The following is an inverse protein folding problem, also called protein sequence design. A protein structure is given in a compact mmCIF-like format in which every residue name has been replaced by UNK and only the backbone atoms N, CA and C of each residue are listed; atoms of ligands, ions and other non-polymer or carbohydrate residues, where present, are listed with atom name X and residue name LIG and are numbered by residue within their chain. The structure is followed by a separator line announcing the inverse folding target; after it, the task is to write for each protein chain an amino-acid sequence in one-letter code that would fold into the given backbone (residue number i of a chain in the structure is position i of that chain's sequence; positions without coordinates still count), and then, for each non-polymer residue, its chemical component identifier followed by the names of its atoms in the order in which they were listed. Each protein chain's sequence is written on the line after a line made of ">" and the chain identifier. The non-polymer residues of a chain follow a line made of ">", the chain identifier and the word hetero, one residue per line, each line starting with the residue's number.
data_IF_881551895874
#
_entry.id   IF_881551895874
#
_cell.length_a   1.000
_cell.length_b   1.000
_cell.length_c   1.000
_cell.angle_alpha   90.00
_cell.angle_beta   90.00
_cell.angle_gamma   90.00
#
_symmetry.space_group_name_H-M   'P 1'
#
loop_
_entity.id
_entity.type
_entity.pdbx_description
1 polymer ?
#
# COMPACT_ATOMS: atom_id res chain seq x y z
N UNK A 1 -10.28 13.44 5.20
CA UNK A 1 -9.66 12.40 4.16
C UNK A 1 -8.24 13.13 4.14
N UNK A 2 -7.26 12.07 4.14
CA UNK A 2 -5.54 12.62 4.16
C UNK A 2 -5.40 13.83 3.18
N UNK A 3 -4.43 14.73 2.93
CA UNK A 3 -3.66 14.99 2.54
C UNK A 3 -3.19 14.49 1.43
N UNK A 4 -2.97 14.79 0.06
CA UNK A 4 -1.95 14.07 -0.69
C UNK A 4 -0.63 14.31 -1.23
N UNK A 5 -0.11 15.03 0.02
CA UNK A 5 1.53 15.42 0.77
C UNK A 5 1.49 14.53 1.66
N UNK A 6 0.75 13.95 2.32
CA UNK A 6 1.14 13.13 3.64
C UNK A 6 1.31 11.84 2.79
N UNK A 7 0.45 11.38 1.68
CA UNK A 7 1.22 9.98 0.75
C UNK A 7 2.54 10.14 0.18
N UNK A 8 2.75 11.11 -1.20
CA UNK A 8 3.40 11.41 -1.69
C UNK A 8 4.70 11.56 -1.36
N UNK A 9 4.82 12.96 -0.46
CA UNK A 9 6.30 13.38 0.08
C UNK A 9 7.16 12.10 0.51
N UNK A 10 6.84 10.60 0.99
CA UNK A 10 8.33 10.11 1.76
C UNK A 10 9.08 9.80 0.32
N UNK A 11 10.09 9.20 1.04
CA UNK A 11 11.08 8.33 0.50
C UNK A 11 10.47 6.71 -0.12
N UNK A 12 9.70 6.22 0.78
CA UNK A 12 9.11 5.01 0.42
C UNK A 12 8.26 4.92 -0.63
N UNK A 13 7.34 5.62 -1.18
CA UNK A 13 6.23 6.47 -1.70
C UNK A 13 7.09 6.36 -2.83
N UNK A 14 7.94 7.33 -3.29
CA UNK A 14 8.84 7.92 -4.12
C UNK A 14 10.06 6.74 -4.73
N UNK A 15 10.48 5.89 -4.09
CA UNK A 15 11.22 5.01 -4.48
C UNK A 15 10.11 3.62 -5.03
N UNK A 16 8.70 3.35 -3.83
CA UNK A 16 8.10 2.66 -4.70
C UNK A 16 7.48 2.63 -6.41
N UNK A 17 7.33 4.29 -6.61
CA UNK A 17 7.02 4.80 -7.66
C UNK A 17 7.79 4.11 -8.71
N UNK A 18 9.15 4.95 -8.35
CA UNK A 18 10.00 4.43 -9.47
C UNK A 18 10.79 3.09 -9.73
N UNK A 19 10.65 1.98 -9.00
CA UNK A 19 10.40 0.62 -9.16
C UNK A 19 9.29 0.25 -9.94
N UNK A 20 8.30 0.50 -9.83
CA UNK A 20 7.44 0.24 -10.48
C UNK A 20 7.09 1.20 -11.80
N UNK A 21 7.84 2.25 -11.95
CA UNK A 21 8.21 3.19 -13.69
C UNK A 21 9.26 2.27 -14.15
N UNK A 22 9.80 1.30 -13.50
CA UNK A 22 10.46 0.25 -14.44
C UNK A 22 10.31 -0.70 -14.70
N UNK A 23 9.06 -1.37 -14.21
CA UNK A 23 8.13 -2.60 -14.43
C UNK A 23 7.24 -1.80 -15.41
N UNK A 24 6.67 -0.50 -15.49
CA UNK A 24 5.84 -0.27 -16.42
C UNK A 24 6.13 -0.29 -18.20
N UNK A 25 7.82 0.05 -17.96
CA UNK A 25 8.26 0.09 -19.60
C UNK A 25 8.29 -1.78 -19.60
N UNK A 26 8.47 -2.51 -18.95
CA UNK A 26 8.36 -3.98 -19.91
C UNK A 26 6.63 -3.97 -19.93
N UNK A 27 5.74 -3.34 -19.26
CA UNK A 27 4.47 -3.63 -19.29
C UNK A 27 3.95 -3.37 -20.75
N UNK A 28 4.15 -2.20 -20.73
CA UNK A 28 4.30 -1.49 -22.34
C UNK A 28 4.81 -2.23 -22.86
N UNK A 29 6.08 -2.61 -23.38
CA UNK A 29 6.76 -3.70 -24.24
C UNK A 29 5.86 -5.23 -24.15
N UNK A 30 5.64 -5.34 -23.45
CA UNK A 30 4.46 -6.63 -23.54
C UNK A 30 3.08 -6.63 -24.15
N UNK A 31 2.52 -5.18 -23.99
CA UNK A 31 1.42 -4.85 -24.18
C UNK A 31 1.16 -4.49 -25.95
N UNK A 32 2.14 -3.98 -26.17
CA UNK A 32 2.84 -3.83 -28.19
C UNK A 32 2.61 -5.36 -28.87
N UNK A 33 3.58 -6.00 -27.83
CA UNK A 33 3.46 -7.55 -28.61
C UNK A 33 2.19 -8.46 -28.48
N UNK A 34 1.07 -7.85 -27.85
CA UNK A 34 -0.02 -8.84 -27.61
C UNK A 34 0.35 -9.57 -26.44
N UNK A 35 0.84 -9.96 -25.60
CA UNK A 35 1.65 -10.53 -24.69
C UNK A 35 1.25 -9.51 -23.08
N UNK A 36 0.34 -8.55 -22.69
CA UNK A 36 -0.09 -8.50 -21.70
C UNK A 36 -0.76 -9.03 -20.94
N UNK A 37 -0.39 -10.10 -19.28
CA UNK A 37 -0.82 -10.46 -18.56
C UNK A 37 -2.33 -10.15 -18.38
N UNK A 38 -3.24 -11.21 -18.07
CA UNK A 38 -4.68 -10.78 -17.85
C UNK A 38 -5.07 -10.10 -15.92
N UNK A 39 -6.28 -9.35 -16.23
CA UNK A 39 -6.17 -8.53 -14.90
C UNK A 39 -5.91 -9.42 -13.53
N UNK A 40 -5.98 -10.19 -13.25
CA UNK A 40 -5.96 -11.18 -12.25
C UNK A 40 -4.83 -12.27 -12.19
N UNK A 41 -4.15 -12.18 -13.61
CA UNK A 41 -2.98 -12.91 -13.70
C UNK A 41 -1.56 -12.36 -13.26
N UNK A 42 -0.38 -12.77 -12.34
CA UNK A 42 0.86 -12.51 -11.67
C UNK A 42 1.49 -12.37 -12.64
N UNK A 43 2.38 -10.90 -13.33
CA UNK A 43 2.76 -10.60 -14.48
C UNK A 43 2.70 -9.06 -14.50
N UNK A 44 2.66 -8.14 -13.93
CA UNK A 44 2.92 -6.84 -13.64
C UNK A 44 4.56 -6.95 -12.64
N UNK A 45 4.92 -8.03 -13.06
CA UNK A 45 6.99 -7.91 -11.69
C UNK A 45 7.62 -7.45 -12.81
N UNK A 46 8.69 -6.79 -12.42
CA UNK A 46 10.18 -6.53 -12.84
C UNK A 46 10.87 -7.19 -12.13
N UNK A 47 12.29 -6.87 -12.69
CA UNK A 47 13.31 -7.69 -12.52
C UNK A 47 13.69 -6.62 -10.58
N UNK A 48 13.22 -5.51 -10.27
CA UNK A 48 12.88 -4.74 -9.47
C UNK A 48 11.80 -5.07 -8.50
N UNK A 49 10.42 -5.64 -9.10
CA UNK A 49 9.35 -5.62 -8.22
C UNK A 49 8.49 -6.99 -8.62
N UNK A 50 9.90 -8.33 -8.23
CA UNK A 50 9.71 -9.62 -8.69
C UNK A 50 8.43 -10.24 -7.62
N UNK A 51 7.84 -9.99 -7.06
CA UNK A 51 6.94 -10.53 -6.18
C UNK A 51 5.89 -9.97 -5.61
N UNK A 52 5.63 -8.93 -5.65
CA UNK A 52 4.52 -7.66 -4.34
C UNK A 52 5.47 -7.24 -3.06
N UNK A 53 4.85 -6.44 -2.54
CA UNK A 53 5.49 -6.36 -1.04
C UNK A 53 4.70 -5.86 -0.22
N UNK A 54 4.94 -5.92 0.74
CA UNK A 54 4.32 -5.50 2.10
C UNK A 54 5.17 -5.05 2.65
N UNK A 55 4.92 -3.27 3.08
CA UNK A 55 5.68 -2.61 4.36
C UNK A 55 5.42 -1.84 5.29
N UNK A 56 5.02 -2.20 6.47
CA UNK A 56 4.27 -2.15 7.98
C UNK A 56 5.54 -1.61 8.53
N UNK A 57 4.86 -0.34 9.05
CA UNK A 57 5.53 0.44 10.22
C UNK A 57 6.11 -0.82 11.82
N UNK A 58 7.53 -1.13 11.54
CA UNK A 58 7.76 -2.09 12.57
C UNK A 58 6.96 -2.07 14.01
N UNK A 59 7.02 -1.01 14.92
CA UNK A 59 6.71 -1.35 16.10
C UNK A 59 4.82 -1.57 16.29
N UNK A 60 4.06 -1.96 15.24
CA UNK A 60 3.03 -2.30 14.82
C UNK A 60 2.75 -4.47 15.56
N UNK A 61 4.23 -4.76 15.11
CA UNK A 61 4.37 -6.44 14.92
C UNK A 61 4.95 -6.68 15.99
N UNK A 62 4.77 -7.21 17.24
CA UNK A 62 5.43 -7.86 18.32
C UNK A 62 6.05 -9.21 17.87
N UNK A 63 5.36 -10.27 17.39
CA UNK A 63 5.97 -11.24 17.33
C UNK A 63 5.50 -11.77 15.93
N UNK A 64 6.22 -12.75 14.79
CA UNK A 64 6.12 -13.58 13.88
C UNK A 64 5.09 -14.71 14.15
N UNK A 65 4.68 -15.52 12.64
CA UNK A 65 3.73 -16.39 13.05
C UNK A 65 3.97 -17.80 14.01
N UNK A 66 5.45 -17.53 14.08
CA UNK A 66 6.02 -18.55 14.72
C UNK A 66 6.04 -18.07 16.55
N UNK A 67 5.48 -17.42 16.97
CA UNK A 67 5.56 -16.85 18.37
C UNK A 67 7.10 -16.23 18.73
N UNK A 68 8.08 -16.14 17.58
CA UNK A 68 9.06 -15.64 17.87
C UNK A 68 9.14 -13.99 17.98
N UNK A 69 9.45 -13.10 19.22
CA UNK A 69 10.10 -11.43 19.08
C UNK A 69 10.58 -11.19 18.04
N UNK A 70 9.73 -10.22 17.35
CA UNK A 70 10.24 -9.27 16.04
C UNK A 70 12.16 -8.99 16.39
N UNK A 71 13.21 -9.29 15.69
CA UNK A 71 14.23 -8.62 15.97
C UNK A 71 14.85 -8.50 14.37
N UNK A 72 15.61 -6.95 14.73
CA UNK A 72 16.33 -6.72 13.42
C UNK A 72 17.68 -5.99 14.40
N UNK A 73 18.46 -5.73 13.28
CA UNK A 73 19.44 -4.95 13.55
C UNK A 73 19.54 -3.51 13.25
N UNK A 74 19.94 -2.68 13.84
CA UNK A 74 19.36 -1.14 13.99
C UNK A 74 20.86 -0.65 12.95
N UNK A 75 20.83 0.05 11.93
CA UNK A 75 21.47 1.00 11.03
C UNK A 75 22.36 1.79 11.68
N UNK A 76 23.32 2.32 12.14
CA UNK A 76 23.69 3.09 12.82
C UNK A 76 23.95 4.53 11.99
N UNK A 77 24.01 4.63 10.82
CA UNK A 77 23.83 5.52 9.91
C UNK A 77 22.92 5.07 8.59
N UNK A 78 21.83 5.58 9.31
CA UNK A 78 20.46 5.37 7.54
C UNK A 78 20.09 6.51 6.99
N UNK A 79 20.88 6.73 6.20
CA UNK A 79 20.68 7.87 5.21
C UNK A 79 19.59 7.58 4.03
N UNK A 80 19.28 8.74 3.50
CA UNK A 80 18.20 8.37 2.28
C UNK A 80 18.67 7.11 1.31
N UNK A 81 19.97 7.04 1.23
CA UNK A 81 20.60 6.27 -0.34
C UNK A 81 20.47 4.85 -0.05
N UNK A 82 20.68 4.33 1.75
CA UNK A 82 21.02 3.04 2.15
C UNK A 82 19.12 2.83 2.17
N UNK A 83 18.30 3.73 2.50
CA UNK A 83 16.74 3.24 2.85
C UNK A 83 16.31 3.24 1.31
N UNK A 84 16.23 3.76 0.21
CA UNK A 84 16.16 3.56 -0.88
C UNK A 84 16.76 1.86 -1.53
N UNK A 85 17.74 1.89 -0.77
CA UNK A 85 18.59 0.23 -1.68
C UNK A 85 18.05 -0.55 -0.94
N UNK A 86 17.37 -0.47 0.47
CA UNK A 86 16.74 -1.80 1.16
C UNK A 86 15.38 -1.52 0.76
N UNK A 87 14.72 -1.29 0.69
CA UNK A 87 13.28 -1.25 0.15
C UNK A 87 13.13 -1.62 -1.57
N UNK A 88 14.35 -1.54 -2.25
CA UNK A 88 14.21 -2.41 -3.63
C UNK A 88 14.94 -3.65 -3.20
N UNK A 89 15.39 -3.70 -2.37
CA UNK A 89 16.11 -5.60 -1.79
C UNK A 89 14.98 -5.65 -1.57
N UNK A 90 14.08 -5.13 -0.43
CA UNK A 90 12.60 -5.85 0.27
C UNK A 90 11.42 -5.83 -1.12
N UNK A 91 11.52 -5.56 -2.05
CA UNK A 91 10.77 -5.53 -2.95
C UNK A 91 10.89 -7.52 -3.86
N UNK A 92 11.78 -7.89 -3.44
CA UNK A 92 11.95 -9.16 -3.56
C UNK A 92 11.39 -10.47 -2.75
N UNK A 93 11.16 -9.77 -1.63
CA UNK A 93 10.17 -10.90 -0.92
C UNK A 93 9.07 -10.77 -0.99
N UNK A 94 8.17 -11.92 -0.67
CA UNK A 94 6.78 -12.65 -0.71
C UNK A 94 6.14 -11.93 0.67
N UNK A 95 6.99 -12.02 1.51
CA UNK A 95 6.56 -11.39 2.74
C UNK A 95 6.67 -10.07 3.65
N UNK A 96 6.63 -10.03 4.50
CA UNK A 96 6.19 -8.53 4.85
C UNK A 96 7.72 -7.70 5.07
N UNK A 97 7.93 -6.73 5.10
CA UNK A 97 9.36 -5.95 5.35
C UNK A 97 8.45 -5.17 6.54
N UNK A 98 9.29 -5.14 7.59
CA UNK A 98 9.18 -3.95 9.10
C UNK A 98 9.88 -2.92 8.76
N UNK A 99 8.97 -1.89 8.78
CA UNK A 99 9.92 -0.38 9.12
C UNK A 99 10.50 -0.11 10.32
N UNK A 100 11.52 0.26 11.10
CA UNK A 100 12.36 0.98 11.83
C UNK A 100 12.37 2.13 11.90
N UNK A 101 12.84 2.99 12.51
CA UNK A 101 13.16 4.70 12.28
C UNK A 101 14.76 4.45 12.14
N UNK A 102 15.56 3.23 12.45
CA UNK A 102 16.99 2.60 12.14
C UNK A 102 17.13 1.71 11.37
N UNK A 103 16.12 0.66 10.76
CA UNK A 103 16.27 0.11 10.37
C UNK A 103 15.49 -1.12 9.58
N UNK A 104 15.49 -1.96 9.64
CA UNK A 104 14.39 -2.93 8.72
C UNK A 104 14.32 -4.39 9.20
N UNK A 105 13.26 -5.10 9.14
CA UNK A 105 13.10 -6.60 9.28
C UNK A 105 12.08 -7.63 8.17
N UNK A 106 13.23 -7.74 7.37
CA UNK A 106 12.81 -8.31 5.99
C UNK A 106 12.19 -9.50 6.37
N UNK A 107 11.64 -9.89 5.00
CA UNK A 107 10.72 -11.31 5.29
C UNK A 107 9.85 -12.24 6.30
N UNK A 108 9.43 -11.14 7.11
CA UNK A 108 8.68 -11.46 8.08
C UNK A 108 7.26 -12.35 7.82
N UNK A 109 7.27 -13.16 8.48
CA UNK A 109 5.98 -14.57 8.19
C UNK A 109 4.82 -13.50 8.95
N UNK A 110 3.75 -13.53 9.08
CA UNK A 110 2.66 -12.87 9.62
C UNK A 110 1.79 -13.76 9.85
N UNK A 111 1.24 -13.74 10.77
CA UNK A 111 0.30 -14.46 11.24
C UNK A 111 -1.12 -13.98 10.90
N UNK A 112 -1.60 -14.14 9.55
CA UNK A 112 -2.86 -13.53 9.01
C UNK A 112 -3.80 -14.06 10.38
N UNK A 113 -4.42 -15.06 10.73
CA UNK A 113 -5.49 -15.96 11.65
C UNK A 113 -5.31 -14.12 13.09
N UNK A 114 -4.40 -14.13 13.34
CA UNK A 114 -4.06 -13.55 14.59
C UNK A 114 -4.51 -11.63 14.53
N UNK A 115 -4.23 -11.06 12.92
CA UNK A 115 -4.64 -10.30 12.78
C UNK A 115 -6.09 -9.87 12.62
N UNK A 116 -6.71 -11.04 11.58
CA UNK A 116 -8.28 -11.73 11.31
C UNK A 116 -9.06 -11.35 12.97
N UNK A 117 -8.56 -11.69 13.78
CA UNK A 117 -9.12 -12.06 14.96
C UNK A 117 -9.20 -10.50 15.62
N UNK A 118 -8.07 -10.25 15.65
CA UNK A 118 -7.47 -8.76 16.02
C UNK A 118 -8.98 -7.63 15.26
N UNK A 119 -8.50 -7.57 14.19
CA UNK A 119 -9.49 -6.46 13.42
C UNK A 119 -10.84 -6.77 13.84
N UNK A 120 -11.47 -8.10 13.79
CA UNK A 120 -12.84 -8.68 13.90
C UNK A 120 -13.35 -8.03 15.45
N UNK A 121 -12.29 -8.11 16.46
CA UNK A 121 -12.83 -8.19 17.81
C UNK A 121 -12.75 -6.52 17.59
N UNK A 122 -12.14 -5.11 17.45
CA UNK A 122 -11.68 -4.22 17.30
C UNK A 122 -13.01 -3.55 17.07
N UNK A 123 -13.41 -4.15 16.02
CA UNK A 123 -14.53 -3.28 15.20
C UNK A 123 -15.82 -3.67 16.02
N UNK A 124 -16.16 -5.15 16.30
CA UNK A 124 -16.91 -5.46 17.02
C UNK A 124 -17.43 -4.85 18.62
N UNK A 125 -16.35 -5.01 19.16
CA UNK A 125 -16.48 -4.23 20.24
C UNK A 125 -16.61 -2.90 19.89
N UNK A 126 -16.13 -1.93 18.98
CA UNK A 126 -16.38 -0.50 18.53
C UNK A 126 -18.20 -0.15 18.37
N UNK A 127 -18.40 -1.25 17.66
CA UNK A 127 -19.89 -1.35 17.33
C UNK A 127 -20.89 -1.59 18.46
N UNK A 128 -20.42 -2.36 19.19
CA UNK A 128 -21.14 -2.10 20.64
C UNK A 128 -20.96 -1.51 21.67
N UNK A 129 -20.12 -0.83 21.63
CA UNK A 129 -19.67 0.07 22.50
C UNK A 129 -20.31 1.76 21.97
N UNK A 130 -20.91 2.10 20.74
CA UNK A 130 -21.69 3.18 20.13
C UNK A 130 -22.90 2.62 20.27
N UNK A 131 -23.61 1.41 20.17
CA UNK A 131 -24.64 1.23 20.45
C UNK A 131 -25.69 2.65 21.03
N UNK A 132 -26.27 3.17 20.23
CA UNK A 132 -27.80 3.73 20.76
C UNK A 132 -28.48 3.48 21.63
N UNK A 133 -29.05 1.83 21.99
CA UNK A 133 -29.83 0.94 23.10
C UNK A 133 -28.66 0.67 23.65
N UNK A 134 -28.47 0.79 24.82
CA UNK A 134 -27.77 -0.58 25.43
C UNK A 134 -28.81 -1.48 26.22
N UNK A 135 -29.59 -2.15 25.19
CA UNK A 135 -30.49 -3.12 25.57
C UNK A 135 -30.22 -4.25 24.72
N UNK A 136 -30.24 -5.51 25.32
CA UNK A 136 -29.63 -7.01 24.64
C UNK A 136 -31.45 -6.77 23.48
N UNK A 137 -31.96 -6.37 22.30
CA UNK A 137 -32.69 -6.31 22.01
C UNK A 137 -33.28 -7.54 21.48
N UNK A 138 -34.29 -7.82 21.03
CA UNK A 138 -34.25 -9.33 20.04
C UNK A 138 -33.75 -9.86 19.10
N UNK A 139 -33.49 -8.51 18.45
CA UNK A 139 -32.54 -8.75 17.45
C UNK A 139 -31.07 -8.74 17.37
N UNK A 140 -30.02 -9.69 17.34
CA UNK A 140 -29.07 -10.15 17.23
C UNK A 140 -28.56 -9.08 16.41
N UNK A 141 -27.49 -8.52 17.02
CA UNK A 141 -26.40 -7.66 15.85
C UNK A 141 -25.72 -8.98 14.64
N UNK A 142 -25.83 -8.41 13.91
CA UNK A 142 -24.66 -8.97 12.73
C UNK A 142 -23.65 -8.93 13.08
N UNK A 143 -22.79 -9.99 13.52
CA UNK A 143 -21.07 -10.00 13.81
C UNK A 143 -20.40 -9.38 12.49
N UNK A 144 -19.64 -8.22 12.55
CA UNK A 144 -18.61 -7.65 11.59
C UNK A 144 -17.94 -9.19 11.16
N UNK A 145 -17.76 -9.89 9.90
CA UNK A 145 -16.76 -10.74 9.55
C UNK A 145 -15.47 -9.80 8.78
N UNK A 146 -14.10 -10.95 8.70
CA UNK A 146 -13.23 -10.27 8.58
C UNK A 146 -13.49 -9.92 6.85
N UNK A 147 -14.32 -10.49 5.97
CA UNK A 147 -14.61 -10.31 4.77
C UNK A 147 -15.08 -8.33 4.55
N UNK A 148 -16.36 -8.56 5.50
CA UNK A 148 -16.73 -7.06 6.08
C UNK A 148 -15.47 -6.08 5.97
N UNK A 149 -14.81 -6.24 6.70
CA UNK A 149 -13.64 -5.13 7.13
C UNK A 149 -12.94 -5.02 5.57
N UNK A 150 -12.13 -5.97 5.01
CA UNK A 150 -11.73 -5.97 3.55
C UNK A 150 -12.25 -5.31 2.68
N UNK A 151 -13.53 -6.32 2.17
CA UNK A 151 -14.59 -5.42 1.42
C UNK A 151 -14.65 -3.79 1.76
N UNK A 152 -14.69 -2.90 3.03
CA UNK A 152 -14.08 -1.58 3.21
C UNK A 152 -13.31 -1.35 2.69
N UNK A 153 -11.98 -2.01 2.70
CA UNK A 153 -10.68 -0.85 2.53
C UNK A 153 -10.47 -1.53 1.35
N UNK A 154 -11.14 -2.05 0.08
CA UNK A 154 -10.84 -2.60 -1.35
C UNK A 154 -11.39 -1.39 -1.85
N UNK A 155 -10.72 -1.60 -3.70
CA UNK A 155 -11.57 -0.80 -4.70
C UNK A 155 -12.63 -1.62 -5.00
N UNK A 156 -13.62 -0.89 -5.88
CA UNK A 156 -14.72 -1.86 -5.95
C UNK A 156 -14.24 -3.10 -7.39
N UNK A 157 -13.12 -2.51 -7.88
CA UNK A 157 -12.55 -3.59 -9.07
C UNK A 157 -12.05 -4.97 -8.27
N UNK A 158 -11.62 -4.85 -6.90
CA UNK A 158 -11.03 -6.25 -6.68
C UNK A 158 -12.05 -7.00 -5.74
N UNK A 159 -12.39 -7.55 -6.41
CA UNK A 159 -13.58 -9.30 -6.23
C UNK A 159 -13.52 -10.30 -4.88
N UNK A 160 -14.12 -10.73 -3.96
CA UNK A 160 -13.85 -11.87 -3.07
C UNK A 160 -13.67 -12.72 -4.46
N UNK A 161 -12.63 -13.97 -4.21
CA UNK A 161 -11.69 -14.32 -2.56
C UNK A 161 -10.78 -13.40 -2.66
N UNK A 162 -10.93 -12.55 -1.84
CA UNK A 162 -9.59 -11.96 -1.66
C UNK A 162 -8.10 -12.65 -1.21
N UNK A 163 -7.30 -12.29 -2.22
CA UNK A 163 -5.69 -12.69 -1.46
C UNK A 163 -5.07 -12.21 -0.22
N UNK A 164 -4.29 -13.35 0.21
CA UNK A 164 -3.89 -13.19 1.62
C UNK A 164 -3.24 -11.59 2.15
N UNK A 165 -1.69 -11.55 1.19
CA UNK A 165 -1.90 -9.74 0.97
C UNK A 165 -3.03 -8.63 1.22
N UNK A 166 -3.73 -8.79 0.48
CA UNK A 166 -5.19 -8.11 0.94
C UNK A 166 -5.44 -8.40 2.16
N UNK A 167 -5.88 -8.94 2.52
CA UNK A 167 -6.57 -10.17 3.61
C UNK A 167 -5.45 -9.00 4.69
N UNK A 168 -4.51 -9.90 4.86
CA UNK A 168 -3.47 -9.89 6.28
C UNK A 168 -2.98 -8.03 6.21
N UNK A 169 -2.43 -7.33 5.26
CA UNK A 169 -2.51 -5.84 5.07
C UNK A 169 -3.30 -4.92 5.48
N UNK A 170 -4.74 -5.29 5.14
CA UNK A 170 -6.11 -4.57 5.68
C UNK A 170 -6.29 -4.84 6.85
N UNK A 171 -6.34 -6.28 7.33
CA UNK A 171 -6.27 -6.38 9.15
C UNK A 171 -5.44 -6.04 9.77
N UNK A 172 -4.18 -5.77 9.75
CA UNK A 172 -2.96 -5.18 10.54
C UNK A 172 -3.02 -3.78 10.22
N UNK A 173 -3.79 -3.32 9.04
CA UNK A 173 -4.03 -1.54 9.12
C UNK A 173 -4.60 -1.13 10.21
N UNK A 174 -5.90 -1.96 10.65
CA UNK A 174 -6.39 -1.49 11.91
C UNK A 174 -6.04 -1.07 13.40
N UNK A 175 -4.87 -2.20 13.33
CA UNK A 175 -3.98 -0.97 14.36
C UNK A 175 -3.57 -0.02 14.26
N UNK A 176 -3.53 0.57 13.11
CA UNK A 176 -2.79 2.16 13.09
C UNK A 176 -4.07 2.72 13.10
N UNK A 177 -5.80 1.93 12.94
CA UNK A 177 -6.77 3.05 13.24
C UNK A 177 -6.91 2.37 14.42
N UNK A 178 -7.11 2.14 15.15
CA UNK A 178 -7.19 2.10 16.27
C UNK A 178 -6.71 1.48 17.30
N UNK A 179 -5.28 2.21 17.47
CA UNK A 179 -3.92 1.61 18.18
C UNK A 179 -4.19 1.69 19.42
N UNK A 180 -4.97 1.92 20.42
CA UNK A 180 -5.33 1.70 21.63
C UNK A 180 -6.25 0.22 22.12
N UNK A 181 -7.22 0.18 21.19
CA UNK A 181 -7.71 -1.26 21.15
C UNK A 181 -6.73 -2.03 20.19
N UNK A 182 -6.15 -2.14 19.65
CA UNK A 182 -5.45 -3.37 19.43
C UNK A 182 -4.24 -3.11 20.23
N UNK A 183 -3.31 -2.26 20.80
CA UNK A 183 -2.62 -2.07 22.29
C UNK A 183 -3.50 -3.52 23.26
N UNK A 184 -4.57 -3.02 23.85
CA UNK A 184 -5.78 -3.70 24.64
C UNK A 184 -5.40 -5.23 24.20
N UNK A 185 -6.17 -5.72 23.00
CA UNK A 185 -5.78 -6.77 22.25
C UNK A 185 -4.76 -7.70 22.57
N UNK A 186 -3.84 -6.85 22.29
CA UNK A 186 -2.75 -7.93 22.26
C UNK A 186 -1.69 -8.05 23.46
N UNK A 187 -2.34 -7.20 24.60
CA UNK A 187 -2.03 -7.50 26.02
C UNK A 187 -2.50 -8.80 26.27
N UNK A 188 -3.89 -9.04 26.24
CA UNK A 188 -4.46 -9.79 26.29
C UNK A 188 -4.12 -11.30 25.54
N UNK A 189 -3.69 -11.02 24.17
CA UNK A 189 -3.32 -12.39 23.60
C UNK A 189 -2.07 -12.60 23.72
N UNK A 190 -1.12 -11.94 23.91
CA UNK A 190 0.59 -12.15 23.48
C UNK A 190 0.91 -12.61 25.45
N UNK A 191 -0.34 -12.03 26.49
CA UNK A 191 0.27 -12.37 28.29
C UNK A 191 1.65 -11.60 28.69
N UNK A 192 1.49 -10.68 28.00
CA UNK A 192 3.12 -10.05 28.30
C UNK A 192 2.95 -8.99 30.08
N UNK A 193 4.30 -9.73 30.09
CA UNK A 193 4.80 -8.99 31.16
C UNK A 193 4.43 -7.52 31.45
N UNK A 194 4.48 -6.73 32.31
CA UNK A 194 4.32 -5.41 32.80
C UNK A 194 5.81 -4.41 31.66
N UNK A 195 6.59 -4.76 31.93
CA UNK A 195 8.12 -4.41 31.15
C UNK A 195 7.76 -4.85 30.00
N UNK A 196 7.63 -5.67 29.42
CA UNK A 196 7.41 -5.71 28.09
C UNK A 196 6.41 -5.40 27.45
N UNK A 197 4.96 -5.42 28.23
CA UNK A 197 4.06 -4.10 27.56
C UNK A 197 4.55 -2.93 27.32
N UNK A 198 5.16 -2.33 28.49
CA UNK A 198 5.51 -1.25 28.17
C UNK A 198 6.22 -0.41 26.93
N UNK A 199 7.52 -1.85 26.69
CA UNK A 199 8.28 -1.41 25.42
C UNK A 199 7.23 -2.09 24.09
N UNK A 200 6.56 -2.69 24.21
CA UNK A 200 5.42 -2.74 23.14
C UNK A 200 4.43 -1.62 22.55
N UNK A 201 4.38 -0.91 24.10
CA UNK A 201 2.99 0.73 24.26
C UNK A 201 3.96 1.20 23.15
N UNK A 202 5.35 1.51 23.98
CA UNK A 202 6.26 2.22 23.48
C UNK A 202 7.00 2.59 21.50
N UNK A 203 6.79 1.10 21.34
CA UNK A 203 6.87 0.93 20.06
C UNK A 203 5.54 1.03 19.39
N UNK A 204 4.80 0.88 19.51
CA UNK A 204 3.47 0.67 18.92
C UNK A 204 3.02 2.49 18.36
N UNK A 205 3.59 3.53 19.81
CA UNK A 205 3.50 5.03 19.76
C UNK A 205 4.48 5.02 18.67
N UNK A 206 5.22 4.80 18.59
CA UNK A 206 6.46 5.26 17.46
C UNK A 206 5.97 4.88 15.86
N UNK A 207 5.19 3.47 15.90
CA UNK A 207 4.74 3.18 14.27
C UNK A 207 3.35 3.94 13.99
N UNK A 208 3.05 5.16 14.92
CA UNK A 208 2.17 5.82 14.37
C UNK A 208 2.27 7.18 13.98
N UNK A 209 3.78 7.30 13.83
CA UNK A 209 4.35 8.49 13.64
C UNK A 209 5.28 8.52 12.45
N UNK A 210 5.33 9.77 11.87
CA UNK A 210 6.74 9.54 10.77
C UNK A 210 7.98 9.24 11.07
N UNK A 211 8.59 8.70 10.54
CA UNK A 211 10.07 8.67 10.46
C UNK A 211 10.57 9.08 9.44
N UNK A 212 11.56 10.14 10.24
CA UNK A 212 12.27 11.32 9.65
C UNK A 212 13.42 11.94 10.20
N UNK A 213 14.45 11.69 8.72
CA UNK A 213 15.54 12.13 9.18
C UNK A 213 16.38 13.13 9.67
N UNK A 214 17.45 13.46 10.20
CA UNK A 214 17.74 14.49 10.42
C UNK A 214 17.80 15.78 10.29
N UNK A 215 17.50 16.02 8.58
CA UNK A 215 17.33 17.11 7.63
C UNK A 215 15.74 17.26 8.24
N UNK A 216 14.74 16.99 8.37
CA UNK A 216 13.06 16.52 8.61
C UNK A 216 12.65 15.83 6.83
N UNK A 217 13.23 15.06 6.20
CA UNK A 217 13.21 14.38 5.04
C UNK A 217 12.52 13.20 5.41
N UNK A 218 11.29 12.77 5.19
CA UNK A 218 10.40 11.87 5.54
C UNK A 218 10.77 10.60 5.02
N UNK A 219 11.04 9.65 5.79
CA UNK A 219 11.42 7.99 5.09
C UNK A 219 10.62 7.44 4.85
N UNK A 220 9.09 7.49 5.79
CA UNK A 220 7.92 6.39 5.41
C UNK A 220 7.09 7.17 6.53
N UNK A 221 6.06 7.25 6.13
CA UNK A 221 4.51 7.60 6.76
C UNK A 221 4.42 6.47 7.91
N UNK A 222 3.12 6.71 8.82
CA UNK A 222 2.81 5.33 9.62
C UNK A 222 1.53 4.87 8.81
N UNK A 223 1.74 4.18 7.32
CA UNK A 223 0.30 3.38 6.71
C UNK A 223 1.43 2.19 6.61
N UNK A 224 0.57 1.10 6.38
CA UNK A 224 0.39 -0.07 5.93
C UNK A 224 0.88 -0.03 4.28
N UNK A 225 1.67 0.15 3.44
CA UNK A 225 2.02 0.06 2.45
C UNK A 225 2.19 -1.41 1.56
N UNK A 226 1.06 -1.67 0.51
CA UNK A 226 0.95 -2.84 -0.26
C UNK A 226 1.39 -2.42 -1.88
N UNK A 227 2.30 -3.39 -1.97
CA UNK A 227 2.35 -3.73 -3.50
C UNK A 227 1.96 -5.21 -4.18
N UNK A 228 1.12 -4.90 -5.15
CA UNK A 228 0.53 -5.68 -6.14
C UNK A 228 1.42 -6.13 -6.98
N UNK A 229 1.30 -7.65 -7.51
CA UNK A 229 2.10 -7.86 -8.58
C UNK A 229 0.75 -8.29 -9.72
N UNK A 230 -0.50 -8.00 -9.37
CA UNK A 230 -1.22 -7.83 -10.30
C UNK A 230 -1.91 -6.86 -10.55
N UNK A 231 -2.34 -6.28 -12.07
CA UNK A 231 -3.40 -5.45 -12.21
C UNK A 231 -5.07 -4.86 -11.92
N UNK A 232 -5.83 -6.01 -11.36
CA UNK A 232 -6.83 -5.76 -10.85
C UNK A 232 -7.94 -5.33 -12.23
N UNK A 233 -7.01 -3.58 -12.92
CA UNK A 233 -7.99 -3.42 -13.66
C UNK A 233 -7.54 -3.36 -15.08
N UNK A 234 -8.30 -3.52 -15.96
CA UNK A 234 -7.37 -3.63 -17.44
C UNK A 234 -7.07 -2.77 -17.97
N UNK A 235 -7.67 -1.20 -17.36
CA UNK A 235 -6.71 0.31 -17.91
C UNK A 235 -5.38 0.31 -16.62
N UNK A 236 -4.99 -0.29 -15.72
CA UNK A 236 -3.97 -0.08 -14.87
C UNK A 236 -2.94 -1.19 -15.89
N UNK A 237 -1.53 -0.91 -16.10
CA UNK A 237 -0.15 -1.25 -16.83
C UNK A 237 0.30 -1.92 -15.99
N UNK A 238 0.53 -2.06 -14.70
CA UNK A 238 0.78 -2.23 -13.44
C UNK A 238 0.78 -2.36 -12.35
N UNK A 239 1.20 -3.45 -11.46
CA UNK A 239 0.28 -3.76 -10.50
C UNK A 239 0.12 -2.85 -9.66
N UNK A 240 -0.89 -2.94 -8.51
CA UNK A 240 -1.49 -1.85 -7.77
C UNK A 240 -0.68 -1.78 -6.19
N UNK A 241 -0.37 0.07 -5.95
CA UNK A 241 -0.01 -0.09 -4.91
C UNK A 241 -1.10 0.54 -4.01
N UNK A 242 -1.75 0.13 -2.93
CA UNK A 242 -2.48 0.20 -1.72
C UNK A 242 -1.35 0.43 -0.36
N UNK A 243 -2.52 1.37 0.23
CA UNK A 243 -1.98 2.47 1.39
C UNK A 243 -3.07 2.17 2.47
N UNK A 244 -3.03 1.72 3.30
CA UNK A 244 -3.72 1.44 4.14
C UNK A 244 -3.24 1.98 5.66
N UNK A 245 -4.26 2.00 6.38
CA UNK A 245 -4.29 2.79 7.67
C UNK A 245 -4.42 4.45 7.90
N UNK A 246 -4.40 4.95 7.08
CA UNK A 246 -4.92 6.44 6.62
C UNK A 246 -6.48 6.61 7.37
N UNK A 247 -6.34 7.54 8.02
CA UNK A 247 -7.61 8.17 8.62
C UNK A 247 -8.46 7.54 9.21
N UNK A 248 -9.68 7.06 8.78
CA UNK A 248 -10.72 6.20 9.29
C UNK A 248 -10.75 4.64 9.12
N UNK A 249 -11.68 4.00 9.70
CA UNK A 249 -12.27 2.96 8.91
C UNK A 249 -12.79 3.04 7.25
N UNK A 250 -12.29 2.23 6.63
CA UNK A 250 -12.50 2.20 4.82
C UNK A 250 -11.92 3.82 4.65
N UNK A 251 -11.48 4.50 5.17
CA UNK A 251 -10.19 4.99 4.21
C UNK A 251 -9.61 4.28 3.96
N UNK A 252 -8.83 4.94 2.23
CA UNK A 252 -7.20 3.75 2.65
C UNK A 252 -7.15 4.70 0.69
N UNK A 253 -6.09 4.86 0.36
CA UNK A 253 -5.52 5.26 -1.24
C UNK A 253 -5.12 4.03 -1.84
N UNK A 254 -5.13 4.10 -3.58
CA UNK A 254 -4.30 3.50 -4.04
C UNK A 254 -3.83 4.14 -4.90
N UNK A 255 -2.70 3.56 -5.50
CA UNK A 255 -1.45 4.18 -7.10
C UNK A 255 -1.95 3.15 -7.77
N UNK A 256 -1.75 3.72 -9.01
CA UNK A 256 -1.75 2.79 -10.56
C UNK A 256 -1.38 3.60 -11.31
N UNK A 257 -0.32 3.12 -12.40
CA UNK A 257 -0.32 3.53 -13.76
C UNK A 257 -1.52 3.18 -14.50
N UNK A 258 -2.42 3.94 -14.97
CA UNK A 258 -3.21 3.71 -16.27
C UNK A 258 -2.79 4.60 -17.47
N UNK A 259 -3.31 3.49 -18.80
CA UNK A 259 -3.29 4.08 -20.04
C UNK A 259 -4.24 5.22 -19.79
N UNK A 260 -3.46 6.20 -20.86
CA UNK A 260 -4.93 7.25 -21.12
C UNK A 260 -5.38 6.58 -22.45
N UNK A 261 -6.98 6.41 -22.03
CA UNK A 261 -8.16 6.22 -22.44
C UNK A 261 -9.35 6.86 -22.45
N UNK A 262 -10.68 6.14 -23.16
CA UNK A 262 -12.07 6.89 -23.37
C UNK A 262 -12.51 6.81 -21.79
N UNK A 263 -11.94 5.89 -21.02
CA UNK A 263 -12.72 5.86 -19.65
C UNK A 263 -11.61 6.73 -18.44
N UNK A 264 -10.62 6.79 -18.59
CA UNK A 264 -9.39 7.94 -17.67
C UNK A 264 -10.07 9.08 -18.09
N UNK A 265 -9.97 9.60 -19.28
CA UNK A 265 -10.54 10.70 -19.40
C UNK A 265 -11.67 11.23 -19.09
N UNK A 266 -12.62 10.32 -19.04
CA UNK A 266 -13.86 10.51 -19.06
C UNK A 266 -13.93 10.57 -17.18
N UNK A 267 -13.56 10.09 -16.53
CA UNK A 267 -13.04 9.92 -14.83
C UNK A 267 -12.36 11.98 -15.20
N UNK A 268 -11.33 11.82 -15.70
CA UNK A 268 -10.70 13.05 -15.71
C UNK A 268 -11.44 13.85 -15.55
N UNK A 269 -12.28 13.92 -16.50
CA UNK A 269 -13.32 15.42 -17.19
C UNK A 269 -14.21 15.56 -16.12
N UNK A 270 -14.88 14.27 -15.65
CA UNK A 270 -16.05 14.41 -14.61
C UNK A 270 -15.44 15.08 -12.92
N UNK A 271 -14.27 14.81 -12.64
CA UNK A 271 -13.12 14.91 -11.67
C UNK A 271 -13.17 16.66 -11.85
N UNK A 272 -13.16 17.13 -13.16
CA UNK A 272 -12.94 18.46 -13.28
C UNK A 272 -11.15 18.85 -13.24
N UNK A 273 -10.35 17.46 -13.46
CA UNK A 273 -8.32 17.36 -13.53
C UNK A 273 -8.11 17.37 -14.62
N UNK A 274 -7.16 18.64 -15.17
CA UNK A 274 -6.46 18.71 -16.13
C UNK A 274 -5.22 17.87 -15.68
N UNK A 275 -4.72 17.19 -17.21
CA UNK A 275 -3.53 16.68 -17.32
C UNK A 275 -2.61 17.28 -18.36
N UNK A 276 -1.30 17.36 -17.75
CA UNK A 276 -0.62 17.25 -19.40
C UNK A 276 0.60 16.55 -19.97
N UNK A 277 1.72 16.81 -20.56
CA UNK A 277 2.72 16.28 -20.66
C UNK A 277 3.64 16.11 -19.39
N UNK A 278 3.58 16.73 -18.13
CA UNK A 278 4.40 16.91 -17.26
C UNK A 278 4.02 15.60 -16.21
N UNK A 279 2.95 15.40 -16.84
CA UNK A 279 2.13 14.38 -15.98
C UNK A 279 1.91 12.52 -16.42
N UNK A 280 3.04 12.38 -17.53
CA UNK A 280 2.99 11.07 -18.48
C UNK A 280 4.23 10.68 -17.69
N UNK A 281 4.06 9.53 -17.18
CA UNK A 281 4.84 8.60 -16.89
C UNK A 281 6.08 7.84 -17.75
N UNK A 282 5.17 7.80 -18.66
CA UNK A 282 5.85 6.97 -20.25
C UNK A 282 5.26 6.68 -21.08
N UNK A 283 5.58 7.03 -22.27
CA UNK A 283 5.12 6.66 -23.84
C UNK A 283 5.84 5.91 -24.52
N UNK A 284 4.80 4.56 -24.78
CA UNK A 284 5.62 3.28 -25.89
C UNK A 284 4.47 3.12 -26.62
N UNK A 285 5.00 3.21 -28.14
CA UNK A 285 4.11 2.75 -29.17
C UNK A 285 2.59 3.41 -29.20
N UNK A 286 2.99 4.84 -29.24
CA UNK A 286 1.79 5.54 -28.94
C UNK A 286 0.45 5.29 -28.01
N UNK A 287 1.13 4.40 -27.08
CA UNK A 287 0.22 4.32 -25.36
C UNK A 287 1.21 4.82 -24.46
N UNK A 288 -0.05 6.63 -23.94
CA UNK A 288 0.85 7.42 -22.94
C UNK A 288 0.37 6.82 -21.58
N UNK A 289 0.96 6.24 -20.09
CA UNK A 289 0.76 6.42 -19.06
C UNK A 289 1.01 7.08 -18.10
N UNK A 290 -0.46 7.86 -17.43
CA UNK A 290 -0.71 8.48 -16.12
C UNK A 290 -0.66 7.85 -14.70
N UNK A 291 0.52 8.05 -13.89
CA UNK A 291 0.68 7.80 -11.93
C UNK A 291 -1.38 8.63 -11.75
N UNK A 292 -1.97 7.77 -11.49
CA UNK A 292 -3.08 8.00 -10.92
C UNK A 292 -3.38 7.30 -9.27
N UNK A 293 -3.64 8.88 -8.23
CA UNK A 293 -3.89 8.39 -7.28
C UNK A 293 -4.96 8.58 -6.71
N UNK A 294 -5.77 7.53 -6.05
CA UNK A 294 -7.10 7.53 -5.29
C UNK A 294 -7.38 7.40 -4.01
N UNK A 295 -7.63 8.54 -2.92
CA UNK A 295 -8.22 8.15 -1.93
C UNK A 295 -9.82 8.28 -1.66
N UNK A 296 -9.83 6.89 -1.25
CA UNK A 296 -11.39 6.72 -0.84
C UNK A 296 -11.82 6.91 0.68
N UNK A 297 -13.19 7.60 0.48
CA UNK A 297 -13.52 8.49 1.75
C UNK A 297 -13.75 6.92 3.25
N UNK A 298 -13.87 7.56 3.97
CA UNK A 298 -14.17 6.88 5.24
C UNK A 298 -15.79 6.05 4.65
N UNK A 299 -15.88 4.67 5.10
CA UNK A 299 -16.99 3.88 4.84
C UNK A 299 -17.67 2.92 6.16
N UNK A 300 -18.37 2.07 6.28
CA UNK A 300 -18.86 1.72 7.23
C UNK A 300 -18.22 -0.07 6.90
N UNK A 301 -18.15 -1.05 7.88
CA UNK A 301 -18.01 -2.40 7.64
C UNK A 301 -18.91 -2.90 6.78
N UNK A 302 -18.61 -4.02 5.82
CA UNK A 302 -19.15 -4.49 4.84
C UNK A 302 -19.79 -3.99 3.33
N UNK A 303 -19.23 -2.59 3.22
CA UNK A 303 -19.21 -1.41 2.37
C UNK A 303 -18.70 -0.44 1.55
N UNK A 304 -18.39 -0.70 0.85
CA UNK A 304 -17.17 0.24 -0.34
C UNK A 304 -17.56 1.42 -0.30
N UNK A 305 -17.01 2.90 -0.14
CA UNK A 305 -16.68 3.82 -0.55
C UNK A 305 -16.92 4.03 -2.13
N UNK A 306 -17.56 4.73 -2.47
CA UNK A 306 -18.19 5.24 -3.69
C UNK A 306 -17.72 6.75 -3.82
N UNK A 307 -17.03 7.33 -2.83
CA UNK A 307 -17.01 9.01 -2.53
C UNK A 307 -15.09 8.31 -2.59
N UNK A 308 -14.36 8.97 -3.53
CA UNK A 308 -13.05 9.31 -3.50
C UNK A 308 -12.54 10.55 -4.16
N UNK A 309 -10.97 10.83 -3.73
CA UNK A 309 -10.29 11.96 -4.41
C UNK A 309 -9.75 11.39 -5.55
N UNK A 310 -9.86 11.55 -6.53
CA UNK A 310 -8.40 11.24 -7.78
C UNK A 310 -7.40 12.80 -7.90
N UNK A 311 -5.91 12.14 -7.87
CA UNK A 311 -5.11 12.97 -8.06
C UNK A 311 -4.28 12.64 -9.04
N UNK A 312 -4.01 12.88 -10.25
CA UNK A 312 -2.60 12.78 -10.94
C UNK A 312 -1.46 13.25 -10.98
N UNK A 313 -0.07 12.46 -10.55
CA UNK A 313 0.82 12.16 -10.66
C UNK A 313 1.87 12.87 -11.33
N UNK A 314 2.23 13.90 -11.39
CA UNK A 314 4.02 14.74 -11.98
C UNK A 314 4.93 13.97 -11.76
N UNK A 315 6.02 12.84 -12.15
CA UNK A 315 7.14 12.09 -11.63
C UNK A 315 8.18 13.49 -11.24
N UNK A 316 8.38 14.61 -12.08
CA UNK A 316 8.88 15.31 -11.73
C UNK A 316 8.75 16.65 -10.61
N UNK A 317 7.44 16.94 -10.97
CA UNK A 317 7.14 18.08 -9.48
C UNK A 317 6.40 17.07 -8.26
N UNK A 318 5.99 15.98 -8.17
CA UNK A 318 5.38 15.80 -7.03
C UNK A 318 6.22 14.54 -6.07
N UNK A 319 7.25 13.54 -7.06
CA UNK A 319 7.95 12.97 -6.94
C UNK A 319 9.61 12.47 -6.98
N UNK A 320 10.12 13.88 -7.55
CA UNK A 320 11.04 14.14 -7.89
C UNK A 320 12.30 12.71 -8.59
N UNK A 321 10.99 12.29 -9.71
CA UNK A 321 11.69 10.95 -10.58
C UNK A 321 12.41 11.47 -11.56
N UNK A 322 13.67 11.36 -12.16
CA UNK A 322 14.10 11.42 -13.50
C UNK A 322 13.45 10.01 -13.89
N UNK A 323 12.81 10.40 -15.23
CA UNK A 323 11.57 9.19 -15.98
C UNK A 323 13.18 8.85 -17.43
N UNK A 324 13.63 9.75 -17.64
CA UNK A 324 14.62 9.35 -18.59
C UNK A 324 15.47 8.24 -18.40
N UNK A 325 16.34 8.82 -16.94
CA UNK A 325 17.22 8.02 -16.15
C UNK A 325 16.63 6.26 -16.38
N UNK A 326 15.11 6.51 -15.50
CA UNK A 326 14.78 4.82 -15.32
C UNK A 326 14.38 4.55 -16.68
N UNK A 327 13.98 5.13 -17.97
CA UNK A 327 13.17 4.40 -18.94
C UNK A 327 14.96 3.97 -19.56
N UNK A 328 15.83 4.56 -19.86
CA UNK A 328 17.36 3.86 -20.56
C UNK A 328 17.65 2.60 -19.64
N UNK A 329 17.43 3.06 -18.48
CA UNK A 329 17.74 1.89 -17.23
C UNK A 329 16.66 0.74 -17.98
N UNK A 330 15.51 0.92 -17.88
CA UNK A 330 14.53 -0.12 -17.87
C UNK A 330 14.58 -0.79 -19.48
N UNK A 331 14.76 0.26 -20.66
CA UNK A 331 15.08 -0.26 -21.83
C UNK A 331 16.20 -1.32 -22.08
N UNK A 332 17.18 -0.94 -21.58
CA UNK A 332 18.41 -2.41 -21.47
C UNK A 332 18.31 -3.16 -20.86
N UNK A 333 17.74 -3.26 -19.74
CA UNK A 333 17.23 -4.30 -18.51
C UNK A 333 16.34 -5.00 -19.37
N UNK A 334 15.47 -4.75 -20.47
CA UNK A 334 14.24 -5.56 -20.79
C UNK A 334 14.30 -5.90 -22.08
N UNK A 335 15.24 -5.40 -22.72
CA UNK A 335 15.83 -5.29 -23.99
C UNK A 335 14.39 -5.13 -25.29
N UNK A 336 14.24 -3.97 -24.42
CA UNK A 336 12.92 -3.30 -25.74
C UNK A 336 13.82 -2.33 -26.63
N UNK A 337 13.88 -2.64 -27.50
CA UNK A 337 14.22 -1.73 -28.84
C UNK A 337 13.23 -0.63 -29.04
N UNK A 338 13.57 0.42 -29.44
CA UNK A 338 12.82 1.58 -29.80
C UNK A 338 12.26 1.13 -30.73
N UNK A 339 11.25 0.90 -30.73
CA UNK A 339 10.54 0.90 -32.14
C UNK A 339 10.41 1.88 -33.16
N UNK A 340 10.86 1.39 -34.48
CA UNK A 340 10.83 2.24 -35.76
C UNK A 340 9.34 3.19 -35.72
N UNK A 341 9.79 4.02 -35.61
CA UNK A 341 8.74 5.37 -36.00
C UNK A 341 8.33 4.96 -37.31
N UNK A 342 7.01 4.56 -37.38
CA UNK A 342 6.58 3.97 -38.68
C UNK A 342 5.56 5.75 -38.94
N UNK A 343 6.17 6.48 -39.69
CA UNK A 343 6.45 7.70 -40.09
C UNK A 343 4.53 7.76 -41.01
#
# INVERSE_FOLDING_TARGET
>A
MINRKDIVGSILFKELIAVRTDTLWRMLFCLQQGQLPGINEEGATGKLDNKGAIFIPGGLIYQDVDDNEITYEAIESLDESLFREKIRESMQFDNATLLFPDGFASSVNLDSGFFTRAARRINNFKTAAFKRKRKIGRKLTIDIDANDIIHSHCPTYIASPYGSRTRISTCVSIGLIDPHMYLAYCKTEYSLSKHRLKKFAVSLDTATEHSVLSDGTVLYPPHVIVCHDTRYKENSLTGLVRILGIGRFGEFSTFTFERLNKQLMGELKRKKIEYGEEHVFAEYAGVRALGILRTYAPTNPGKRSMKYRLDVLSPEKDLNIDLNVIAECAKERYRIDDAPISL
#
